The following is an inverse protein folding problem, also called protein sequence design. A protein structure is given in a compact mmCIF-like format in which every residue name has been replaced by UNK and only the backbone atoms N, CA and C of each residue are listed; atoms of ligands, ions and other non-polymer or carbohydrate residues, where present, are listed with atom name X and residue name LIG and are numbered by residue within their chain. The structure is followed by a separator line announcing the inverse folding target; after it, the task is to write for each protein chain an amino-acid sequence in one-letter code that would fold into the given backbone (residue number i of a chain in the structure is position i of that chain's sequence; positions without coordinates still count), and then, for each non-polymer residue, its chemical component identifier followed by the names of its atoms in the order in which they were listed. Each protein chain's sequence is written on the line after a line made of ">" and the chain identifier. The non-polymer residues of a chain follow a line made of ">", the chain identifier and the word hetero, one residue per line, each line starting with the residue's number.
data_IF_255273364389
#
_entry.id   IF_255273364389
#
_cell.length_a   1.000
_cell.length_b   1.000
_cell.length_c   1.000
_cell.angle_alpha   90.00
_cell.angle_beta   90.00
_cell.angle_gamma   90.00
#
_symmetry.space_group_name_H-M   'P 1'
#
loop_
_entity.id
_entity.type
_entity.pdbx_description
1 polymer ?
#
# COMPACT_ATOMS: atom_id res chain seq x y z
N UNK A 1 14.29 -0.93 -0.70
CA UNK A 1 13.12 -0.71 0.12
C UNK A 1 11.88 -1.77 -0.19
N UNK A 2 11.46 -2.12 1.11
CA UNK A 2 10.17 -2.99 1.00
C UNK A 2 8.74 -2.47 0.13
N UNK A 3 7.82 -3.45 0.50
CA UNK A 3 6.37 -3.37 -0.25
C UNK A 3 6.15 -2.51 1.15
N UNK A 4 6.29 -2.50 2.28
CA UNK A 4 5.55 -1.75 3.56
C UNK A 4 6.33 -0.29 3.47
N UNK A 5 7.52 -0.09 3.15
CA UNK A 5 7.92 1.46 3.13
C UNK A 5 7.16 1.96 1.62
N UNK A 6 6.93 1.11 0.44
CA UNK A 6 6.02 1.98 -0.64
C UNK A 6 4.88 2.40 -0.22
N UNK A 7 4.25 1.45 0.38
CA UNK A 7 2.89 1.02 1.22
C UNK A 7 2.63 2.72 2.12
N UNK A 8 4.06 2.85 3.02
CA UNK A 8 3.99 3.79 3.61
C UNK A 8 4.37 5.02 3.03
N UNK A 9 5.26 5.31 2.40
CA UNK A 9 5.33 6.46 1.54
C UNK A 9 4.30 6.69 0.65
N UNK A 10 3.42 5.66 0.24
CA UNK A 10 2.23 6.70 -0.60
C UNK A 10 1.17 6.73 0.48
N UNK A 11 1.21 6.17 1.27
CA UNK A 11 0.26 6.96 2.64
C UNK A 11 0.39 7.85 2.96
N UNK A 12 1.27 8.22 3.00
CA UNK A 12 2.42 9.51 3.60
C UNK A 12 1.73 10.83 2.54
N UNK A 13 2.38 10.55 1.18
CA UNK A 13 2.48 11.46 0.09
C UNK A 13 0.89 12.10 0.06
N UNK A 14 -0.16 11.32 0.61
CA UNK A 14 -1.31 11.75 0.57
C UNK A 14 -2.04 12.70 1.56
N UNK A 15 -0.83 12.17 2.88
CA UNK A 15 -1.41 12.72 4.06
C UNK A 15 -2.27 12.01 4.86
N UNK A 16 -2.74 10.48 4.68
CA UNK A 16 -3.82 9.88 4.65
C UNK A 16 -2.82 9.06 6.27
N UNK A 17 -3.51 8.94 7.54
CA UNK A 17 -3.23 7.98 8.74
C UNK A 17 -3.56 6.48 8.36
N UNK A 18 -3.16 5.61 8.74
CA UNK A 18 -2.83 4.09 8.88
C UNK A 18 -4.60 3.71 8.70
N UNK A 19 -5.69 4.65 9.16
CA UNK A 19 -6.52 4.45 9.69
C UNK A 19 -7.73 4.75 8.36
N UNK A 20 -7.40 6.17 7.76
CA UNK A 20 -7.59 6.31 6.60
C UNK A 20 -8.02 5.44 5.83
N UNK A 21 -6.43 4.57 4.86
CA UNK A 21 -5.68 3.86 4.30
C UNK A 21 -7.12 2.48 4.66
N UNK A 22 -7.26 2.45 6.07
CA UNK A 22 -8.08 0.79 6.15
C UNK A 22 -9.48 0.82 5.94
N UNK A 23 -9.93 2.30 5.88
CA UNK A 23 -11.58 2.55 5.60
C UNK A 23 -11.78 2.42 3.60
N UNK A 24 -10.29 3.27 3.07
CA UNK A 24 -10.76 3.25 1.82
C UNK A 24 -10.25 1.69 1.27
N UNK A 25 -9.33 0.94 1.48
CA UNK A 25 -8.68 0.01 1.01
C UNK A 25 -9.60 -1.33 1.27
N UNK A 26 -10.62 -1.33 2.62
CA UNK A 26 -11.57 -2.37 3.24
C UNK A 26 -10.62 -3.29 3.82
N UNK A 27 -9.47 -3.02 4.56
CA UNK A 27 -8.67 -3.64 5.15
C UNK A 27 -8.69 -3.90 6.96
N UNK A 28 -7.89 -4.12 7.58
CA UNK A 28 -7.61 -3.86 9.01
C UNK A 28 -6.54 -3.13 9.15
N UNK A 29 -6.66 -2.44 9.82
CA UNK A 29 -5.39 -1.46 10.66
C UNK A 29 -4.50 -2.58 11.07
N UNK A 30 -4.46 -3.88 11.77
CA UNK A 30 -3.23 -4.50 12.06
C UNK A 30 -2.67 -5.15 10.35
N UNK A 31 -3.87 -5.17 9.76
CA UNK A 31 -2.96 -5.76 8.41
C UNK A 31 -2.24 -4.79 7.50
N UNK A 32 -2.15 -3.45 7.74
CA UNK A 32 -1.53 -2.15 7.13
C UNK A 32 -0.27 -2.15 8.05
N UNK A 33 -0.63 -2.04 9.34
CA UNK A 33 0.50 -1.95 10.36
C UNK A 33 1.56 -3.31 9.84
N UNK A 34 1.31 -4.55 9.99
CA UNK A 34 2.28 -5.41 9.67
C UNK A 34 3.01 -5.53 8.60
N UNK A 35 2.68 -4.87 7.44
CA UNK A 35 3.07 -4.39 5.79
C UNK A 35 3.82 -3.57 6.26
N UNK A 36 3.38 -2.22 6.87
CA UNK A 36 4.12 -1.13 6.83
C UNK A 36 5.32 -1.37 7.71
N UNK A 37 5.74 -2.30 8.64
CA UNK A 37 6.56 -2.78 9.27
C UNK A 37 7.72 -4.44 8.65
N UNK A 38 6.87 -4.51 8.06
CA UNK A 38 7.89 -5.87 7.02
C UNK A 38 7.68 -6.87 7.46
N UNK A 39 6.83 -7.08 8.89
CA UNK A 39 5.91 -8.44 8.66
C UNK A 39 5.20 -9.18 7.97
N UNK A 40 4.65 -8.68 7.10
CA UNK A 40 4.22 -9.53 6.09
C UNK A 40 4.64 -8.47 5.22
N UNK A 41 5.73 -9.37 3.75
CA UNK A 41 5.73 -8.66 2.71
C UNK A 41 5.28 -9.20 1.49
N UNK A 42 4.37 -9.92 2.13
CA UNK A 42 3.29 -10.64 0.66
C UNK A 42 2.00 -10.62 0.81
N UNK A 43 1.22 -9.50 1.23
CA UNK A 43 -0.33 -9.21 1.22
C UNK A 43 -1.22 -9.30 0.31
N UNK A 44 -2.40 -10.06 0.53
CA UNK A 44 -3.19 -10.93 0.40
C UNK A 44 -4.73 -9.66 -0.75
N UNK A 45 -4.25 -8.61 -0.14
CA UNK A 45 -5.01 -7.22 -0.25
C UNK A 45 -4.39 -6.50 -1.05
N UNK A 46 -3.16 -6.79 -1.74
CA UNK A 46 -1.98 -5.55 -2.08
C UNK A 46 -3.04 -4.87 -3.14
N UNK A 47 -3.57 -5.56 -4.26
CA UNK A 47 -4.79 -4.86 -5.19
C UNK A 47 -5.49 -3.89 -4.36
N UNK A 48 -6.51 -4.04 -3.56
CA UNK A 48 -6.92 -3.51 -2.83
C UNK A 48 -6.12 -2.07 -2.20
N UNK A 49 -5.18 -1.92 -1.30
CA UNK A 49 -4.54 -1.22 -1.42
C UNK A 49 -3.57 -0.49 -1.98
N UNK A 50 -3.56 -0.92 -3.25
CA UNK A 50 -3.04 -0.14 -4.90
C UNK A 50 -3.97 0.49 -5.31
N UNK A 51 -5.12 0.63 -5.34
CA UNK A 51 -6.58 0.80 -5.37
C UNK A 51 -6.53 2.23 -4.93
N UNK A 52 -6.83 1.63 -3.35
CA UNK A 52 -6.99 2.81 -2.96
C UNK A 52 -6.06 3.99 -2.88
N UNK A 53 -4.68 3.49 -2.74
CA UNK A 53 -3.46 4.72 -3.12
C UNK A 53 -3.53 5.22 -4.42
N UNK A 54 -3.84 4.96 -5.55
CA UNK A 54 -3.78 5.15 -6.64
C UNK A 54 -2.62 4.72 -7.59
N UNK A 55 -2.00 3.26 -6.87
CA UNK A 55 -0.94 3.53 -7.80
C UNK A 55 -1.14 1.75 -8.01
N UNK A 56 0.30 1.63 -8.86
CA UNK A 56 0.49 0.04 -9.67
C UNK A 56 0.59 -0.81 -8.46
N UNK A 57 -0.25 -2.17 -8.43
CA UNK A 57 0.22 -3.03 -7.62
C UNK A 57 1.12 -3.66 -8.24
N UNK A 58 1.86 -3.59 -9.40
CA UNK A 58 3.29 -4.04 -9.90
C UNK A 58 4.62 -3.60 -9.12
N UNK A 59 4.12 -2.07 -9.15
CA UNK A 59 5.16 -1.43 -8.10
C UNK A 59 5.02 -1.37 -6.76
N UNK A 60 4.13 -1.84 -5.93
CA UNK A 60 4.15 -1.96 -4.89
C UNK A 60 4.70 -3.32 -4.55
N UNK A 61 4.17 -4.33 -5.44
CA UNK A 61 4.63 -5.80 -5.30
C UNK A 61 6.64 -5.08 -5.62
N UNK A 62 6.92 -4.61 -6.51
CA UNK A 62 8.39 -4.67 -7.02
C UNK A 62 9.26 -4.21 -6.86
N UNK A 63 8.35 -2.74 -7.07
CA UNK A 63 9.36 -1.27 -6.74
C UNK A 63 9.83 -1.60 -8.38
N UNK A 64 9.22 -1.81 -9.14
CA UNK A 64 9.71 -1.89 -10.87
C UNK A 64 8.51 -1.40 -11.38
N UNK A 65 8.90 -0.48 -12.49
CA UNK A 65 7.62 0.67 -13.51
C UNK A 65 7.25 1.52 -12.84
N UNK A 66 5.99 2.19 -13.50
CA UNK A 66 5.69 3.51 -13.21
C UNK A 66 4.31 3.15 -11.85
N UNK A 67 4.95 4.61 -10.96
CA UNK A 67 4.14 4.40 -9.73
C UNK A 67 2.46 4.11 -10.26
N UNK A 68 1.99 5.01 -11.21
CA UNK A 68 0.81 5.16 -11.02
C UNK A 68 0.50 4.01 -12.32
N UNK A 69 -0.05 3.23 -12.46
CA UNK A 69 -1.11 2.50 -13.40
C UNK A 69 -1.77 3.15 -14.12
N UNK A 70 -1.64 3.70 -15.06
CA UNK A 70 -2.25 4.38 -15.87
C UNK A 70 -3.95 3.77 -16.33
N UNK A 71 -4.78 4.49 -15.45
CA UNK A 71 -6.38 4.57 -16.11
C UNK A 71 -6.35 4.23 -17.83
#
# INVERSE_FOLDING_TARGET
>A
MTIGSRIKESRCAIGWSQVQLTDEAGVTQSAIGNIESGLRQRPRELVSIAKALRVSPEWLETGKGPRTGRA
#
